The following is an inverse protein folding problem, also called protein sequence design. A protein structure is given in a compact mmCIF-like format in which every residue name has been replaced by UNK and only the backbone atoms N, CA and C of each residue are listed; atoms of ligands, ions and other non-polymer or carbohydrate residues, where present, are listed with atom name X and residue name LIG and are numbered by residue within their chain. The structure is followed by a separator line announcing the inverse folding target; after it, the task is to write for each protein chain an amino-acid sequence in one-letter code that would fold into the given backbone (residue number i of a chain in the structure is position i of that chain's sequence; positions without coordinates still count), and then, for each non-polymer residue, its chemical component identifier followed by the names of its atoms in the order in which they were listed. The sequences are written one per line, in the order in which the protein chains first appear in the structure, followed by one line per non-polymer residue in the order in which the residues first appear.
data_IF_054221599413
#
_entry.id   IF_054221599413
#
_cell.length_a   1.000
_cell.length_b   1.000
_cell.length_c   1.000
_cell.angle_alpha   90.00
_cell.angle_beta   90.00
_cell.angle_gamma   90.00
#
_symmetry.space_group_name_H-M   'P 1'
#
loop_
_entity.id
_entity.type
_entity.pdbx_description
1 polymer ?
#
# COMPACT_ATOMS: atom_id res chain seq x y z
N UNK A 1 -13.59 0.43 37.39
CA UNK A 1 -12.55 -1.16 38.30
C UNK A 1 -11.89 -1.33 37.07
N UNK A 2 -10.98 -1.43 36.47
CA UNK A 2 -10.08 -1.84 35.68
C UNK A 2 -9.92 -2.58 34.43
N UNK A 3 -9.71 -2.75 33.14
CA UNK A 3 -8.53 -1.34 32.37
C UNK A 3 -8.18 -2.39 31.55
N UNK A 4 -8.84 -1.13 30.49
CA UNK A 4 -8.72 -1.43 28.81
C UNK A 4 -7.03 -1.05 28.67
N UNK A 5 -6.43 -2.19 28.01
CA UNK A 5 -5.28 -2.12 28.14
C UNK A 5 -5.19 -1.93 25.92
N UNK A 6 -5.13 -0.55 25.98
CA UNK A 6 -4.79 -0.29 24.60
C UNK A 6 -3.59 -0.83 24.20
N UNK A 7 -3.21 -1.92 23.48
CA UNK A 7 -2.44 -2.79 22.70
C UNK A 7 -2.20 -1.51 21.50
N UNK A 8 -1.56 -0.26 21.73
CA UNK A 8 -1.17 0.34 20.28
C UNK A 8 0.23 0.28 20.35
N UNK A 9 0.82 -0.70 19.28
CA UNK A 9 2.28 -1.32 18.73
C UNK A 9 2.47 -0.03 18.33
N UNK A 10 3.14 0.58 19.66
CA UNK A 10 4.21 1.77 18.99
C UNK A 10 5.33 1.46 18.91
N UNK A 11 5.83 1.19 17.23
CA UNK A 11 7.33 1.35 17.01
C UNK A 11 8.42 2.07 16.88
N UNK A 12 8.15 2.34 18.12
CA UNK A 12 9.13 3.28 18.49
C UNK A 12 10.57 2.99 18.77
N UNK A 13 11.32 2.65 17.47
CA UNK A 13 12.59 2.56 17.21
C UNK A 13 13.17 3.35 17.32
N UNK A 14 13.64 3.58 18.66
CA UNK A 14 14.58 4.62 19.31
C UNK A 14 15.84 4.37 18.96
N UNK A 15 16.74 4.18 17.66
CA UNK A 15 17.56 4.46 17.05
C UNK A 15 18.51 5.22 17.17
N UNK A 16 19.28 5.56 18.85
CA UNK A 16 20.35 6.11 18.89
C UNK A 16 21.48 5.63 18.45
N UNK A 17 21.38 6.10 17.26
CA UNK A 17 22.63 5.89 16.62
C UNK A 17 23.66 7.15 17.29
N UNK A 18 24.65 6.82 18.01
CA UNK A 18 25.49 8.04 18.16
C UNK A 18 26.41 7.88 17.14
N UNK A 19 26.13 8.55 15.91
CA UNK A 19 27.51 8.53 14.23
C UNK A 19 28.37 9.13 15.36
N UNK A 20 29.45 8.87 15.94
CA UNK A 20 30.56 9.66 15.63
C UNK A 20 30.99 9.93 14.46
N UNK A 21 30.44 10.25 13.75
CA UNK A 21 31.19 10.92 12.31
C UNK A 21 32.40 11.71 12.53
N UNK A 22 33.09 12.16 11.41
CA UNK A 22 34.55 12.47 11.26
C UNK A 22 34.05 13.56 11.36
N UNK A 23 34.32 14.56 12.66
CA UNK A 23 34.53 16.07 13.00
C UNK A 23 34.76 17.03 11.91
N UNK A 24 35.75 15.58 10.85
CA UNK A 24 36.60 16.70 9.86
C UNK A 24 35.76 17.47 8.88
N UNK A 25 34.45 16.91 8.59
CA UNK A 25 33.42 17.49 7.55
C UNK A 25 32.99 18.69 7.71
N UNK A 26 32.65 19.05 9.27
CA UNK A 26 32.16 20.37 9.34
C UNK A 26 32.96 21.43 9.08
N UNK A 27 34.40 21.10 9.07
CA UNK A 27 35.18 22.29 9.10
C UNK A 27 35.89 22.87 8.03
N UNK A 28 35.22 21.34 7.07
CA UNK A 28 35.69 21.88 5.53
C UNK A 28 34.79 22.59 4.74
N UNK A 29 33.27 22.20 5.43
CA UNK A 29 31.86 22.87 4.83
C UNK A 29 31.79 24.61 5.03
N UNK A 30 32.81 25.05 6.19
CA UNK A 30 32.56 26.38 6.71
C UNK A 30 33.24 27.15 6.12
N UNK A 31 34.57 26.61 5.44
CA UNK A 31 35.30 27.32 4.29
C UNK A 31 34.76 27.86 3.07
N UNK A 32 33.90 27.06 2.22
CA UNK A 32 33.17 26.77 1.08
C UNK A 32 31.85 27.80 1.53
N UNK A 33 31.39 27.73 2.46
CA UNK A 33 30.13 28.97 2.72
C UNK A 33 30.97 30.27 2.73
N UNK A 34 31.80 30.80 2.90
CA UNK A 34 32.36 32.38 3.35
C UNK A 34 32.44 32.65 1.88
N UNK A 35 33.49 31.78 1.08
CA UNK A 35 33.34 32.13 -0.57
C UNK A 35 32.54 32.19 -1.17
N UNK A 36 31.09 31.20 -0.52
CA UNK A 36 30.17 31.06 -1.65
C UNK A 36 29.16 32.61 -1.08
N UNK A 37 29.16 33.31 0.03
CA UNK A 37 28.61 34.48 0.41
C UNK A 37 29.49 35.52 -0.73
N UNK A 38 30.48 35.46 -0.49
CA UNK A 38 31.50 36.53 -1.33
C UNK A 38 30.61 36.74 -2.48
N UNK A 39 31.46 35.66 -3.51
CA UNK A 39 30.61 35.23 -4.63
C UNK A 39 29.24 36.25 -4.70
N UNK A 40 28.02 35.59 -3.91
CA UNK A 40 26.74 36.04 -4.32
C UNK A 40 27.13 37.50 -4.27
N UNK A 41 28.07 38.22 -3.36
CA UNK A 41 27.77 39.82 -3.19
C UNK A 41 28.20 40.34 -4.11
N UNK A 42 29.16 39.98 -5.21
CA UNK A 42 30.10 40.28 -5.91
C UNK A 42 29.08 40.40 -7.45
N UNK A 43 28.23 38.91 -7.53
CA UNK A 43 28.15 38.73 -9.07
C UNK A 43 26.64 38.97 -9.16
N UNK A 44 25.74 38.35 -7.98
CA UNK A 44 24.47 38.41 -7.91
C UNK A 44 23.43 39.30 -7.15
N UNK A 45 24.05 40.06 -6.18
CA UNK A 45 23.20 41.39 -5.31
C UNK A 45 22.41 42.12 -5.73
N UNK A 46 22.72 42.16 -6.61
CA UNK A 46 21.78 43.39 -7.75
C UNK A 46 20.77 42.56 -8.77
N UNK A 47 20.62 41.14 -8.69
CA UNK A 47 19.21 39.95 -9.42
C UNK A 47 18.22 40.37 -8.44
N UNK A 48 17.51 40.52 -9.42
CA UNK A 48 15.93 40.45 -9.29
C UNK A 48 15.65 39.04 -9.14
N UNK A 49 14.34 38.41 -8.75
CA UNK A 49 13.73 37.27 -8.23
C UNK A 49 14.20 36.53 -9.37
N UNK A 50 14.75 35.00 -9.29
CA UNK A 50 15.33 34.08 -10.53
C UNK A 50 16.37 33.36 -9.64
N UNK A 51 16.18 32.23 -11.05
CA UNK A 51 17.79 31.26 -10.46
C UNK A 51 18.53 31.69 -11.36
N UNK A 52 19.88 31.42 -10.70
CA UNK A 52 20.99 31.42 -11.37
C UNK A 52 22.22 31.01 -11.12
N UNK A 53 23.09 30.75 -11.84
CA UNK A 53 24.00 29.64 -11.94
C UNK A 53 25.37 30.47 -11.22
N UNK A 54 25.69 30.22 -9.97
CA UNK A 54 27.16 30.52 -9.10
C UNK A 54 28.09 29.38 -9.02
N UNK A 55 29.25 29.46 -9.80
CA UNK A 55 30.20 28.13 -9.70
C UNK A 55 29.29 26.94 -9.73
N UNK A 56 29.58 26.19 -8.57
CA UNK A 56 29.04 24.77 -8.53
C UNK A 56 27.43 24.41 -7.69
N UNK A 57 27.41 26.19 -8.01
CA UNK A 57 25.68 26.03 -6.98
C UNK A 57 24.76 26.36 -8.57
N UNK A 58 23.64 26.49 -7.63
CA UNK A 58 22.47 27.25 -8.60
C UNK A 58 21.83 28.18 -7.32
N UNK A 59 21.68 29.59 -7.38
CA UNK A 59 21.17 30.40 -5.94
C UNK A 59 19.60 30.46 -6.56
N UNK A 60 18.62 30.53 -5.89
CA UNK A 60 17.19 30.40 -5.98
C UNK A 60 17.33 32.23 -5.24
N UNK A 61 16.87 33.57 -5.87
CA UNK A 61 16.77 34.77 -5.15
C UNK A 61 15.28 35.08 -5.04
N UNK A 62 14.14 35.07 -4.19
CA UNK A 62 13.11 35.89 -4.08
C UNK A 62 13.07 37.31 -3.52
N UNK A 63 13.14 38.67 -4.04
CA UNK A 63 13.10 39.68 -3.59
C UNK A 63 11.67 40.07 -3.85
N UNK A 64 11.03 40.14 -2.90
CA UNK A 64 9.49 40.53 -2.91
C UNK A 64 9.45 42.03 -2.55
N UNK A 65 8.67 42.61 -3.07
CA UNK A 65 8.29 43.75 -2.65
C UNK A 65 7.01 44.22 -1.64
N UNK A 66 7.23 44.87 -0.46
CA UNK A 66 6.36 44.60 0.46
C UNK A 66 5.23 46.03 0.40
N UNK A 67 4.15 45.85 -0.15
CA UNK A 67 3.17 46.36 -0.88
C UNK A 67 2.41 47.57 0.51
N UNK A 68 2.43 46.61 1.56
CA UNK A 68 1.79 47.59 2.76
C UNK A 68 2.74 46.98 3.97
N UNK A 69 2.67 48.47 4.91
CA UNK A 69 4.18 48.29 6.12
C UNK A 69 3.27 47.93 7.26
N UNK A 70 1.88 47.22 6.99
CA UNK A 70 1.11 45.87 7.79
C UNK A 70 1.47 44.77 7.93
N UNK A 71 1.91 44.54 7.02
CA UNK A 71 2.58 42.45 6.42
C UNK A 71 4.02 42.36 7.54
N UNK A 72 4.09 41.61 8.39
CA UNK A 72 4.92 41.42 9.04
C UNK A 72 6.70 41.12 8.18
N UNK A 73 7.83 40.99 9.28
CA UNK A 73 9.13 40.53 8.09
C UNK A 73 8.86 39.42 8.19
N UNK A 74 8.38 38.25 9.28
CA UNK A 74 7.67 36.81 9.57
C UNK A 74 6.92 36.68 8.20
N UNK A 75 5.59 36.91 7.86
CA UNK A 75 4.86 36.92 6.86
C UNK A 75 5.81 36.90 5.23
N UNK A 76 6.16 38.37 5.64
CA UNK A 76 7.46 38.41 3.98
C UNK A 76 8.58 37.50 3.71
N UNK A 77 9.09 36.83 4.80
CA UNK A 77 9.57 35.89 4.44
C UNK A 77 8.98 34.31 4.61
N UNK A 78 8.36 34.33 5.15
CA UNK A 78 7.26 32.73 4.70
C UNK A 78 6.74 32.83 3.43
N UNK A 79 6.59 34.05 2.48
CA UNK A 79 6.32 34.19 1.03
C UNK A 79 7.22 34.05 0.69
N UNK A 80 8.61 34.79 0.90
CA UNK A 80 9.61 34.70 -0.26
C UNK A 80 9.95 33.43 0.12
N UNK A 81 10.35 32.49 0.72
CA UNK A 81 10.47 31.00 0.87
C UNK A 81 9.51 30.22 0.01
N UNK A 82 8.03 30.50 0.02
CA UNK A 82 7.32 30.18 -0.71
C UNK A 82 7.84 30.17 -2.44
N UNK A 83 8.18 31.30 -2.47
CA UNK A 83 8.47 32.06 -3.92
C UNK A 83 9.97 31.33 -4.50
N UNK A 84 11.01 31.08 -3.22
CA UNK A 84 12.39 30.37 -3.82
C UNK A 84 11.60 29.14 -4.11
N UNK A 85 10.60 28.37 -3.21
CA UNK A 85 9.95 26.87 -3.80
C UNK A 85 9.51 27.06 -5.47
N UNK A 86 8.90 27.99 -5.56
CA UNK A 86 8.56 28.27 -7.37
C UNK A 86 9.83 28.13 -7.94
N UNK A 87 10.71 29.01 -7.97
CA UNK A 87 11.88 28.85 -8.27
C UNK A 87 12.19 27.78 -8.47
N UNK A 88 12.43 26.97 -7.99
CA UNK A 88 13.30 25.30 -7.63
C UNK A 88 12.29 25.05 -8.70
N UNK A 89 10.48 24.86 -8.32
CA UNK A 89 10.05 24.09 -9.44
C UNK A 89 9.94 24.84 -10.75
N UNK A 90 10.43 25.62 -11.26
CA UNK A 90 10.41 26.24 -12.26
C UNK A 90 11.78 25.90 -13.03
N UNK A 91 12.93 25.77 -12.48
CA UNK A 91 14.17 25.01 -12.74
C UNK A 91 14.00 23.79 -13.06
N UNK A 92 13.33 23.01 -11.71
CA UNK A 92 13.26 21.59 -11.93
C UNK A 92 12.88 21.14 -12.69
N UNK A 93 11.23 21.73 -13.69
CA UNK A 93 10.88 21.61 -14.91
C UNK A 93 11.69 21.56 -16.11
N UNK A 94 12.29 23.05 -15.95
CA UNK A 94 13.41 23.33 -16.91
C UNK A 94 14.84 22.42 -16.77
N UNK A 95 15.19 21.75 -16.11
CA UNK A 95 16.61 20.89 -16.27
C UNK A 95 16.36 19.45 -16.21
N UNK A 96 15.16 18.93 -15.63
CA UNK A 96 14.91 17.72 -15.89
C UNK A 96 13.86 17.47 -17.26
N UNK A 97 13.58 18.31 -18.02
CA UNK A 97 12.89 18.12 -18.98
C UNK A 97 11.12 18.10 -18.86
N UNK A 98 10.42 17.82 -19.98
CA UNK A 98 9.19 17.01 -19.63
C UNK A 98 9.50 15.46 -19.40
N UNK A 99 8.93 15.20 -18.23
CA UNK A 99 8.64 14.04 -17.63
C UNK A 99 7.37 13.32 -18.25
N UNK A 100 7.71 12.64 -19.37
CA UNK A 100 6.76 11.79 -19.85
C UNK A 100 6.68 10.26 -19.28
N UNK A 101 6.35 9.84 -18.55
CA UNK A 101 6.57 8.08 -18.35
C UNK A 101 5.71 7.63 -19.26
N UNK A 102 6.13 6.06 -20.20
CA UNK A 102 5.48 5.12 -20.97
C UNK A 102 4.15 4.31 -20.00
N UNK A 103 3.20 5.35 -19.22
CA UNK A 103 1.75 4.75 -19.07
C UNK A 103 0.65 4.29 -19.78
N UNK A 104 1.41 3.81 -20.62
CA UNK A 104 0.21 3.13 -21.90
C UNK A 104 -0.42 2.00 -20.94
N UNK A 105 0.41 0.70 -20.72
CA UNK A 105 0.00 -0.37 -20.27
C UNK A 105 -0.94 0.13 -18.79
N UNK A 106 -1.00 0.71 -18.36
CA UNK A 106 -2.15 1.07 -17.11
C UNK A 106 -3.34 1.64 -17.33
N UNK A 107 -4.50 1.27 -16.67
CA UNK A 107 -5.64 2.33 -17.07
C UNK A 107 -5.64 2.97 -16.72
N UNK A 108 -6.79 4.34 -17.00
CA UNK A 108 -6.60 5.65 -17.24
C UNK A 108 -6.47 6.00 -15.31
N UNK A 109 -7.23 5.54 -14.75
CA UNK A 109 -7.02 5.93 -13.40
C UNK A 109 -5.75 6.20 -12.36
N UNK A 110 -5.15 4.92 -12.50
CA UNK A 110 -3.52 4.57 -12.13
C UNK A 110 -2.64 5.63 -12.93
N UNK A 111 -3.03 5.80 -14.38
CA UNK A 111 -2.46 6.93 -14.88
C UNK A 111 -2.46 7.88 -14.34
N UNK A 112 -3.72 8.62 -14.30
CA UNK A 112 -3.61 9.94 -13.76
C UNK A 112 -3.06 10.30 -12.52
N UNK A 113 -3.54 9.06 -11.62
CA UNK A 113 -2.32 8.74 -10.21
C UNK A 113 -0.84 9.25 -10.48
N UNK A 114 -0.55 8.23 -11.35
CA UNK A 114 1.07 8.19 -11.30
C UNK A 114 1.76 8.92 -12.00
N UNK A 115 0.94 9.95 -12.66
CA UNK A 115 1.18 11.05 -13.50
C UNK A 115 1.04 12.39 -12.41
N UNK A 116 -0.03 12.60 -11.80
CA UNK A 116 -0.02 13.19 -10.58
C UNK A 116 0.92 13.53 -9.56
N UNK A 117 1.35 11.89 -9.04
CA UNK A 117 2.49 12.06 -8.69
C UNK A 117 3.97 12.42 -9.13
N UNK A 118 4.34 12.06 -9.96
CA UNK A 118 5.66 12.41 -10.89
C UNK A 118 5.51 13.89 -10.31
N UNK A 119 4.43 14.68 -11.47
CA UNK A 119 4.14 15.87 -11.32
C UNK A 119 4.35 16.73 -10.14
N UNK A 120 3.68 16.00 -9.12
CA UNK A 120 4.14 16.49 -7.49
C UNK A 120 5.83 16.44 -7.19
N UNK A 121 6.10 14.97 -7.26
CA UNK A 121 7.50 15.18 -7.23
C UNK A 121 8.57 15.91 -8.11
N UNK A 122 8.23 16.18 -9.49
CA UNK A 122 8.93 17.23 -9.86
C UNK A 122 8.69 19.04 -9.74
N UNK A 123 7.61 18.70 -9.56
CA UNK A 123 7.09 19.70 -8.84
C UNK A 123 7.53 20.41 -7.23
N UNK A 124 7.75 19.81 -6.33
CA UNK A 124 7.85 19.92 -4.68
C UNK A 124 9.19 19.46 -4.54
N UNK A 125 10.38 19.75 -4.77
CA UNK A 125 11.55 19.87 -4.36
C UNK A 125 11.83 20.28 -2.97
N UNK A 126 11.57 19.72 -2.49
CA UNK A 126 11.32 20.56 -0.94
C UNK A 126 12.77 21.12 -0.09
N UNK A 127 12.64 21.89 0.66
CA UNK A 127 13.84 22.39 1.17
C UNK A 127 14.85 21.72 1.72
N UNK A 128 14.06 20.58 2.31
CA UNK A 128 14.57 19.34 3.44
C UNK A 128 15.21 18.48 2.48
N UNK A 129 14.84 18.45 1.03
CA UNK A 129 15.61 17.60 0.17
C UNK A 129 17.02 17.74 -0.12
N UNK A 130 17.71 19.05 0.06
CA UNK A 130 18.54 19.56 -0.32
C UNK A 130 19.67 20.00 0.65
N UNK A 131 21.05 19.71 0.94
CA UNK A 131 21.72 20.88 1.89
C UNK A 131 22.14 22.07 0.94
N UNK A 132 21.07 22.74 1.22
CA UNK A 132 21.21 24.24 0.73
C UNK A 132 22.08 25.34 1.93
N UNK A 133 22.38 26.50 1.25
CA UNK A 133 23.35 27.11 1.90
C UNK A 133 21.86 28.75 2.09
N UNK A 134 21.82 29.27 3.25
CA UNK A 134 21.03 30.57 3.10
C UNK A 134 21.90 31.37 2.68
N UNK A 135 22.28 32.16 1.62
CA UNK A 135 22.81 33.58 1.41
C UNK A 135 22.90 35.02 1.86
N UNK A 136 21.15 35.12 1.80
CA UNK A 136 19.98 36.55 2.50
C UNK A 136 18.82 35.62 2.99
N UNK A 137 18.92 36.22 3.85
CA UNK A 137 17.51 36.35 4.52
C UNK A 137 17.17 38.03 5.29
N UNK A 138 16.81 38.75 4.71
CA UNK A 138 17.07 40.09 4.94
C UNK A 138 16.32 41.05 4.97
N UNK A 139 15.46 42.16 5.18
CA UNK A 139 14.65 43.10 4.30
C UNK A 139 15.74 44.29 4.52
N UNK A 140 14.86 44.94 2.86
CA UNK A 140 16.38 45.53 2.03
C UNK A 140 15.35 46.99 1.73
N UNK A 141 14.87 47.68 2.85
CA UNK A 141 14.01 49.15 2.71
C UNK A 141 12.45 48.15 2.66
N UNK A 142 11.81 48.73 1.63
CA UNK A 142 10.70 48.26 1.21
C UNK A 142 10.33 46.97 0.59
N UNK A 143 11.66 45.93 0.58
CA UNK A 143 11.85 44.68 -0.22
C UNK A 143 12.11 44.03 0.97
N UNK A 144 11.97 42.55 0.65
CA UNK A 144 12.51 41.75 1.79
C UNK A 144 13.28 40.67 0.60
N UNK A 145 14.37 40.57 0.51
CA UNK A 145 15.36 39.50 -0.11
C UNK A 145 15.57 38.50 0.83
N UNK A 146 15.34 37.17 -0.02
CA UNK A 146 15.83 35.39 0.39
C UNK A 146 16.49 34.97 -0.34
N UNK A 147 17.80 34.81 -0.59
CA UNK A 147 19.22 34.04 -1.87
C UNK A 147 19.16 32.73 -0.89
N UNK A 148 18.69 31.73 -1.60
CA UNK A 148 19.07 30.08 -1.41
C UNK A 148 20.29 29.59 -1.93
N UNK A 149 21.02 29.01 -2.13
CA UNK A 149 22.16 28.20 -2.65
C UNK A 149 21.97 26.68 -2.53
N UNK A 150 21.73 25.93 -3.69
CA UNK A 150 21.77 24.37 -3.72
C UNK A 150 22.69 24.21 -5.04
N UNK A 151 24.21 22.75 -4.61
CA UNK A 151 24.63 22.67 -5.20
C UNK A 151 24.06 21.45 -6.28
N UNK A 152 24.76 22.06 -7.46
CA UNK A 152 24.51 21.51 -8.91
C UNK A 152 24.26 19.71 -8.81
N UNK A 153 25.92 19.26 -7.98
CA UNK A 153 25.49 18.01 -7.98
C UNK A 153 24.63 17.43 -7.36
N UNK A 154 24.04 17.77 -6.56
CA UNK A 154 22.70 17.64 -5.40
C UNK A 154 21.63 17.89 -6.40
N UNK A 155 21.86 18.88 -7.44
CA UNK A 155 20.55 19.62 -8.33
C UNK A 155 20.13 18.17 -9.29
N UNK A 156 21.74 17.83 -9.80
CA UNK A 156 21.63 16.73 -10.99
C UNK A 156 21.40 15.39 -10.33
N UNK A 157 21.90 15.15 -9.27
CA UNK A 157 21.40 13.65 -8.72
C UNK A 157 19.74 13.85 -8.68
N UNK A 158 19.34 14.78 -8.48
CA UNK A 158 17.58 15.02 -8.43
C UNK A 158 17.23 14.84 -9.72
N UNK A 159 17.60 15.26 -10.56
CA UNK A 159 17.01 15.13 -11.75
C UNK A 159 17.45 13.49 -12.37
N UNK A 160 18.48 13.31 -12.12
CA UNK A 160 18.87 12.02 -12.33
C UNK A 160 17.90 10.76 -11.77
N UNK A 161 17.52 10.78 -10.64
CA UNK A 161 16.65 10.12 -9.45
C UNK A 161 15.44 9.98 -10.68
N UNK A 162 14.40 11.40 -10.63
CA UNK A 162 13.67 11.59 -11.19
C UNK A 162 13.60 10.81 -12.38
N UNK A 163 14.30 11.32 -13.22
CA UNK A 163 14.54 10.42 -14.44
C UNK A 163 14.54 8.56 -15.04
N UNK A 164 15.39 8.43 -13.78
CA UNK A 164 15.08 6.73 -13.38
C UNK A 164 14.03 6.39 -12.91
N UNK A 165 12.69 6.77 -11.85
CA UNK A 165 12.01 6.23 -11.63
C UNK A 165 10.77 6.29 -12.89
N UNK A 166 11.26 7.67 -13.99
CA UNK A 166 10.44 7.79 -14.82
C UNK A 166 10.29 6.91 -16.26
N UNK A 167 11.43 5.89 -16.07
CA UNK A 167 12.08 5.67 -17.14
C UNK A 167 11.70 3.95 -16.95
N UNK A 168 11.08 3.77 -15.56
CA UNK A 168 10.22 2.41 -15.10
C UNK A 168 9.48 2.62 -14.40
N UNK A 169 8.58 2.59 -15.21
CA UNK A 169 6.29 2.78 -14.83
C UNK A 169 6.36 2.11 -13.58
N UNK A 170 6.88 0.56 -13.20
CA UNK A 170 6.56 -0.08 -12.21
C UNK A 170 7.47 -0.10 -10.87
N UNK A 171 8.51 0.52 -11.14
CA UNK A 171 9.34 1.05 -10.02
C UNK A 171 8.56 2.21 -8.88
N UNK A 172 8.06 3.45 -10.42
CA UNK A 172 7.03 4.60 -10.31
C UNK A 172 5.65 3.86 -8.69
N UNK A 173 5.27 2.81 -9.42
CA UNK A 173 4.01 2.22 -9.16
C UNK A 173 4.52 1.56 -7.70
N UNK A 174 5.84 1.43 -7.44
CA UNK A 174 6.14 0.46 -6.13
C UNK A 174 6.49 1.81 -4.95
N UNK A 175 6.88 3.11 -5.68
CA UNK A 175 6.71 3.83 -4.67
C UNK A 175 5.63 4.42 -4.50
N UNK A 176 4.58 5.15 -5.39
CA UNK A 176 3.53 5.30 -4.58
C UNK A 176 2.82 4.26 -4.20
N UNK A 177 2.69 2.94 -4.01
CA UNK A 177 2.07 2.09 -3.26
C UNK A 177 2.86 1.96 -1.92
N UNK A 178 3.89 2.13 -2.05
CA UNK A 178 4.45 2.20 -0.58
C UNK A 178 4.44 3.40 0.32
N UNK A 179 4.43 3.90 -0.37
CA UNK A 179 3.87 5.37 0.70
C UNK A 179 2.55 6.03 0.88
N UNK A 180 1.52 5.20 0.02
CA UNK A 180 0.45 5.20 0.36
C UNK A 180 0.38 4.20 1.45
N UNK A 181 0.85 2.85 1.42
CA UNK A 181 0.91 2.20 2.44
C UNK A 181 1.54 2.79 3.71
N UNK A 182 2.25 3.09 3.88
CA UNK A 182 2.88 3.83 4.65
C UNK A 182 2.15 5.13 5.56
N UNK A 183 1.28 6.07 5.15
CA UNK A 183 0.38 6.34 5.42
C UNK A 183 -1.21 6.15 5.73
N UNK A 184 -1.11 4.74 4.81
CA UNK A 184 -2.61 4.18 5.23
C UNK A 184 -3.74 4.53 4.55
N UNK A 185 -3.57 5.12 3.41
CA UNK A 185 -4.44 5.62 2.37
C UNK A 185 -4.79 4.30 1.66
N UNK A 186 -5.23 3.17 2.51
CA UNK A 186 -6.11 2.28 1.83
C UNK A 186 -6.82 2.39 0.64
N UNK A 187 -7.88 3.25 0.41
CA UNK A 187 -8.34 4.06 -0.57
C UNK A 187 -7.55 3.54 -2.27
N UNK A 188 -6.60 5.35 -1.89
CA UNK A 188 -5.58 4.53 -2.60
C UNK A 188 -4.89 3.30 -3.18
N UNK A 189 -4.25 2.86 -2.29
CA UNK A 189 -4.00 1.19 -2.39
C UNK A 189 -5.01 0.39 -3.19
N UNK A 190 -5.81 0.24 -2.67
CA UNK A 190 -7.33 -0.34 -3.37
C UNK A 190 -7.43 -0.34 -5.08
N UNK A 191 -7.02 1.05 -5.52
CA UNK A 191 -7.29 1.37 -6.75
C UNK A 191 -6.01 1.08 -7.57
N UNK A 192 -4.78 1.33 -7.04
CA UNK A 192 -3.57 0.84 -7.63
C UNK A 192 -3.57 -0.46 -8.35
N UNK A 193 -4.03 -1.50 -6.45
CA UNK A 193 -3.88 -2.88 -6.80
C UNK A 193 -4.77 -3.46 -7.65
N UNK A 194 -6.27 -3.28 -7.65
CA UNK A 194 -7.02 -3.12 -8.84
C UNK A 194 -6.74 -3.09 -9.93
N UNK A 195 -6.16 -1.99 -10.47
CA UNK A 195 -5.73 -1.82 -11.82
C UNK A 195 -4.65 -2.50 -12.68
N UNK A 196 -3.82 -2.83 -10.94
CA UNK A 196 -2.66 -3.52 -11.15
C UNK A 196 -3.27 -5.13 -11.78
N UNK A 197 -4.91 -5.43 -11.57
CA UNK A 197 -5.12 -6.70 -11.81
C UNK A 197 -5.20 -7.57 -10.38
N UNK A 198 -5.22 -7.37 -9.39
CA UNK A 198 -4.67 -7.86 -8.46
C UNK A 198 -5.70 -7.64 -7.05
N UNK A 199 -7.14 -7.94 -8.00
CA UNK A 199 -8.46 -7.74 -7.19
C UNK A 199 -8.71 -8.47 -5.36
N UNK A 200 -8.42 -9.53 -4.99
CA UNK A 200 -8.17 -9.66 -4.08
C UNK A 200 -7.19 -9.14 -2.56
N UNK A 201 -6.95 -8.39 -3.30
CA UNK A 201 -5.77 -7.60 -2.40
C UNK A 201 -6.21 -6.30 -2.14
N UNK A 202 -7.13 -6.25 -3.68
CA UNK A 202 -7.52 -4.55 -3.53
C UNK A 202 -8.62 -4.61 -2.99
N UNK A 203 -9.52 -5.38 -2.47
CA UNK A 203 -10.67 -5.81 -2.14
C UNK A 203 -10.14 -5.92 -0.54
N UNK A 204 -9.05 -6.57 0.34
CA UNK A 204 -8.20 -6.55 1.31
C UNK A 204 -8.17 -5.14 1.73
N UNK A 205 -7.64 -3.72 0.87
CA UNK A 205 -7.14 -3.03 1.05
C UNK A 205 -8.41 -1.86 1.50
N UNK A 206 -9.68 -2.25 0.51
CA UNK A 206 -11.16 -1.78 0.73
C UNK A 206 -11.36 -2.07 1.89
N UNK A 207 -11.26 -3.31 2.57
CA UNK A 207 -11.87 -3.79 3.39
C UNK A 207 -10.96 -2.94 4.63
N UNK A 208 -9.65 -2.67 4.53
CA UNK A 208 -8.82 -1.67 5.93
C UNK A 208 -9.58 -0.15 5.59
N UNK A 209 -9.81 0.63 4.46
CA UNK A 209 -10.26 1.48 4.29
C UNK A 209 -11.17 1.77 4.91
N UNK A 210 -12.54 0.41 5.10
CA UNK A 210 -13.88 0.61 5.27
C UNK A 210 -13.91 0.35 7.48
N UNK A 211 -13.19 -0.14 7.56
CA UNK A 211 -12.97 -1.01 8.94
C UNK A 211 -13.76 -0.31 10.18
N UNK A 212 -13.76 0.97 10.18
CA UNK A 212 -14.24 2.04 11.36
C UNK A 212 -15.70 2.33 10.75
N UNK A 213 -16.17 2.03 9.87
CA UNK A 213 -16.97 2.70 9.57
C UNK A 213 -18.41 1.55 8.99
N UNK A 214 -17.53 0.47 8.90
CA UNK A 214 -18.69 -0.61 8.88
C UNK A 214 -17.70 -2.39 9.56
N UNK A 215 -18.56 -3.01 10.15
CA UNK A 215 -18.29 -4.12 10.21
C UNK A 215 -17.49 -5.08 9.30
N UNK A 216 -16.58 -5.51 9.20
CA UNK A 216 -16.35 -6.00 7.35
C UNK A 216 -15.66 -7.51 7.88
N UNK A 217 -16.27 -7.91 9.09
CA UNK A 217 -15.88 -9.19 9.70
C UNK A 217 -16.89 -10.11 9.34
N UNK A 218 -16.78 -11.50 8.66
CA UNK A 218 -17.47 -12.49 8.21
C UNK A 218 -18.01 -13.71 9.14
N UNK A 219 -16.73 -13.70 9.65
CA UNK A 219 -16.87 -14.87 11.02
C UNK A 219 -16.38 -14.20 12.18
N UNK A 220 -17.27 -14.49 13.00
CA UNK A 220 -16.30 -14.70 14.52
C UNK A 220 -17.39 -15.49 15.30
N UNK A 221 -16.39 -15.92 17.15
CA UNK A 221 -17.00 -17.13 17.39
C UNK A 221 -18.26 -16.72 18.15
N UNK A 222 -18.74 -15.56 18.41
CA UNK A 222 -20.09 -14.96 19.29
C UNK A 222 -20.69 -13.55 18.59
N UNK A 223 -21.44 -14.45 16.91
CA UNK A 223 -22.12 -13.29 16.92
C UNK A 223 -23.48 -13.27 17.95
N UNK A 224 -24.10 -12.30 18.55
CA UNK A 224 -25.58 -11.81 18.89
C UNK A 224 -26.53 -12.38 18.01
N UNK A 225 -27.25 -13.65 17.74
CA UNK A 225 -27.97 -13.23 17.38
C UNK A 225 -29.11 -12.69 17.02
N UNK A 226 -29.60 -12.08 17.89
CA UNK A 226 -30.39 -11.28 18.54
C UNK A 226 -30.18 -9.94 17.75
N UNK A 227 -29.73 -9.62 18.20
CA UNK A 227 -28.83 -8.14 17.30
C UNK A 227 -28.46 -8.44 16.43
N UNK A 228 -27.99 -8.98 15.35
CA UNK A 228 -27.78 -9.16 14.35
C UNK A 228 -29.33 -9.16 13.41
N UNK A 229 -30.22 -10.42 14.11
CA UNK A 229 -32.08 -10.18 13.77
C UNK A 229 -32.42 -8.68 13.74
N UNK A 230 -32.16 -7.79 14.70
CA UNK A 230 -32.77 -6.51 15.25
C UNK A 230 -32.44 -5.41 13.64
N UNK A 231 -30.95 -5.39 14.23
CA UNK A 231 -30.14 -4.39 13.03
C UNK A 231 -30.90 -5.06 11.49
N UNK A 232 -31.43 -6.14 11.28
CA UNK A 232 -31.26 -7.18 9.69
C UNK A 232 -33.07 -5.95 9.66
N UNK A 233 -33.59 -6.26 10.95
CA UNK A 233 -35.19 -5.85 10.34
C UNK A 233 -35.16 -4.11 10.55
N UNK A 234 -34.19 -3.79 11.21
CA UNK A 234 -34.29 -2.00 10.79
C UNK A 234 -34.22 -2.00 9.34
N UNK A 235 -32.75 -2.46 8.70
CA UNK A 235 -32.50 -2.17 7.49
C UNK A 235 -33.94 -2.77 6.60
N UNK A 236 -34.67 -3.57 6.94
CA UNK A 236 -35.72 -4.25 5.39
C UNK A 236 -36.83 -3.44 6.31
N UNK A 237 -37.59 -2.50 7.37
CA UNK A 237 -38.33 -1.58 7.81
C UNK A 237 -37.84 -0.24 7.13
N UNK A 238 -36.62 0.08 6.10
CA UNK A 238 -35.93 1.47 5.41
C UNK A 238 -35.79 2.51 6.91
N UNK A 239 -35.73 1.83 8.13
CA UNK A 239 -35.16 2.77 8.91
C UNK A 239 -33.89 2.90 9.32
N UNK A 240 -33.19 2.21 8.90
CA UNK A 240 -31.72 1.92 9.13
C UNK A 240 -31.12 2.79 8.23
N UNK A 241 -30.70 4.00 8.67
CA UNK A 241 -29.72 5.27 8.03
C UNK A 241 -27.70 4.38 8.24
N UNK A 242 -27.41 5.03 6.54
CA UNK A 242 -26.42 4.68 6.13
C UNK A 242 -25.09 4.78 7.70
N UNK A 243 -25.77 6.01 8.40
CA UNK A 243 -24.67 6.31 9.42
C UNK A 243 -25.04 5.51 10.99
N UNK A 244 -25.92 4.92 10.89
CA UNK A 244 -26.15 4.19 12.01
C UNK A 244 -24.81 3.61 12.72
N UNK A 245 -25.22 3.40 14.23
CA UNK A 245 -24.12 2.79 15.00
C UNK A 245 -23.91 1.08 14.73
N UNK A 246 -25.51 1.16 14.27
CA UNK A 246 -25.83 -0.50 14.05
C UNK A 246 -25.27 -1.40 12.82
N UNK A 247 -24.95 -0.30 12.11
CA UNK A 247 -23.66 -1.22 10.98
C UNK A 247 -22.72 -1.51 11.17
N UNK A 248 -22.01 -0.89 12.16
CA UNK A 248 -20.97 -1.55 12.77
C UNK A 248 -21.06 -2.59 13.67
N UNK A 249 -22.38 -3.15 14.24
CA UNK A 249 -22.75 -3.81 14.90
C UNK A 249 -22.69 -5.46 14.37
N UNK A 250 -23.18 -5.64 12.87
CA UNK A 250 -23.43 -6.33 11.98
C UNK A 250 -22.03 -6.93 11.49
N UNK A 251 -21.70 -7.96 11.90
CA UNK A 251 -20.74 -8.70 11.06
C UNK A 251 -21.40 -9.15 9.64
N UNK A 252 -20.84 -8.50 8.80
CA UNK A 252 -21.04 -9.00 7.67
C UNK A 252 -21.85 -9.27 6.93
N UNK A 253 -23.33 -8.78 7.23
CA UNK A 253 -24.98 -9.30 7.14
C UNK A 253 -24.29 -9.49 5.01
N UNK A 254 -24.74 -11.22 4.63
CA UNK A 254 -24.24 -10.86 3.04
C UNK A 254 -25.39 -10.42 2.15
N UNK A 255 -26.77 -9.85 2.37
CA UNK A 255 -27.63 -9.30 1.88
C UNK A 255 -27.36 -7.63 2.41
N UNK A 256 -26.89 -7.22 2.67
CA UNK A 256 -26.56 -5.92 3.18
C UNK A 256 -24.97 -5.72 2.27
N UNK A 257 -24.46 -6.83 2.52
CA UNK A 257 -23.31 -6.60 1.35
C UNK A 257 -23.33 -6.42 0.23
N UNK A 258 -24.37 -7.41 -0.66
CA UNK A 258 -24.58 -7.66 -1.67
C UNK A 258 -25.41 -6.05 -2.19
N UNK A 259 -26.38 -5.69 -1.75
CA UNK A 259 -27.34 -4.80 -1.91
C UNK A 259 -26.15 -3.16 -1.58
N UNK A 260 -24.88 -3.27 -1.05
CA UNK A 260 -23.94 -2.53 -1.23
C UNK A 260 -23.21 -2.24 -2.26
N UNK A 261 -23.27 -3.69 -2.95
CA UNK A 261 -22.20 -3.91 -3.78
C UNK A 261 -23.30 -3.46 -5.22
N UNK A 262 -24.70 -3.71 -5.34
CA UNK A 262 -25.34 -3.48 -6.56
C UNK A 262 -25.51 -2.21 -6.66
N UNK A 263 -25.44 -1.23 -5.30
CA UNK A 263 -25.48 0.17 -5.41
C UNK A 263 -24.61 0.95 -5.38
N UNK A 264 -22.86 0.46 -5.92
CA UNK A 264 -21.73 1.38 -5.93
C UNK A 264 -22.29 1.54 -7.48
N UNK A 265 -21.36 2.38 -7.76
CA UNK A 265 -21.28 2.88 -9.16
C UNK A 265 -19.68 1.71 -9.53
N UNK A 266 -20.24 2.08 -11.15
CA UNK A 266 -19.06 1.25 -11.57
C UNK A 266 -17.81 2.21 -11.49
N UNK A 267 -17.98 3.09 -10.68
CA UNK A 267 -16.56 3.85 -11.28
C UNK A 267 -15.88 3.51 -9.92
N UNK A 268 -16.02 2.63 -9.10
CA UNK A 268 -15.55 1.65 -7.97
C UNK A 268 -15.63 0.18 -8.21
N UNK A 269 -15.29 -0.31 -8.52
CA UNK A 269 -15.69 -1.74 -8.70
C UNK A 269 -14.76 -2.64 -7.82
N UNK A 270 -13.56 -2.02 -7.43
CA UNK A 270 -12.48 -2.51 -5.64
C UNK A 270 -13.55 -2.79 -4.90
N UNK A 271 -14.39 -2.15 -4.58
CA UNK A 271 -15.21 -1.97 -3.35
C UNK A 271 -16.72 -2.90 -3.52
N UNK A 272 -17.72 -2.91 -4.76
CA UNK A 272 -18.04 -4.30 -5.44
C UNK A 272 -17.89 -5.09 -5.62
N UNK A 273 -16.49 -5.45 -5.59
CA UNK A 273 -15.99 -6.92 -5.39
C UNK A 273 -15.82 -7.17 -4.30
N UNK A 274 -15.27 -6.27 -3.17
CA UNK A 274 -14.57 -6.52 -1.74
C UNK A 274 -16.09 -7.08 -1.43
N UNK A 275 -16.96 -6.20 -1.03
CA UNK A 275 -18.58 -6.41 -0.56
C UNK A 275 -18.84 -8.04 -0.95
N UNK A 276 -19.02 -8.18 -2.23
CA UNK A 276 -19.54 -9.49 -3.17
C UNK A 276 -18.53 -10.64 -2.75
N UNK A 277 -17.46 -10.47 -2.25
CA UNK A 277 -16.45 -10.96 -1.89
C UNK A 277 -16.50 -11.71 -0.37
N UNK A 278 -17.03 -10.45 1.01
CA UNK A 278 -17.44 -10.81 1.88
C UNK A 278 -18.50 -11.49 1.97
N UNK A 279 -19.53 -11.28 1.08
CA UNK A 279 -20.88 -12.11 1.00
C UNK A 279 -21.07 -13.46 1.15
N UNK A 280 -20.30 -14.07 -0.28
CA UNK A 280 -20.16 -15.64 -0.34
C UNK A 280 -19.95 -16.42 0.91
N UNK A 281 -19.69 -16.55 2.39
CA UNK A 281 -19.57 -17.23 2.69
C UNK A 281 -21.16 -17.91 3.19
N UNK A 282 -22.19 -16.88 3.12
CA UNK A 282 -23.73 -17.34 3.29
C UNK A 282 -24.57 -16.66 2.25
N UNK A 283 -23.91 -16.69 1.19
CA UNK A 283 -24.53 -16.86 -0.07
C UNK A 283 -25.64 -17.62 -0.35
N UNK A 284 -25.26 -18.96 0.19
CA UNK A 284 -25.94 -20.16 -0.74
C UNK A 284 -26.62 -20.63 -1.72
N UNK A 285 -27.67 -20.27 -2.50
CA UNK A 285 -28.30 -20.35 -3.55
C UNK A 285 -27.94 -19.20 -4.75
N UNK A 286 -27.30 -17.97 -4.04
CA UNK A 286 -26.85 -16.91 -5.12
C UNK A 286 -25.74 -17.18 -5.40
N UNK A 287 -24.60 -17.80 -4.51
CA UNK A 287 -23.06 -17.87 -5.06
C UNK A 287 -22.96 -17.66 -6.01
N UNK A 288 -23.02 -18.59 -7.17
CA UNK A 288 -22.90 -18.99 -8.58
C UNK A 288 -22.69 -17.38 -9.01
N UNK A 289 -23.83 -16.70 -8.82
CA UNK A 289 -24.21 -15.54 -9.65
C UNK A 289 -23.63 -14.66 -8.88
N UNK A 290 -22.99 -14.22 -7.59
CA UNK A 290 -22.18 -13.34 -6.51
C UNK A 290 -21.03 -13.85 -7.74
N UNK A 291 -20.56 -14.65 -7.50
CA UNK A 291 -18.96 -14.94 -8.25
C UNK A 291 -19.24 -14.66 -9.73
N UNK A 292 -19.99 -14.81 -10.88
CA UNK A 292 -20.03 -14.25 -12.07
C UNK A 292 -19.88 -13.03 -11.87
N UNK A 293 -20.82 -11.90 -11.04
CA UNK A 293 -20.66 -10.78 -11.10
C UNK A 293 -18.90 -10.21 -10.72
N UNK A 294 -18.57 -11.10 -9.81
CA UNK A 294 -16.97 -10.80 -9.70
C UNK A 294 -16.28 -11.57 -10.62
N UNK A 295 -16.39 -11.92 -11.15
CA UNK A 295 -15.49 -11.99 -12.68
C UNK A 295 -15.76 -11.12 -13.62
N UNK A 296 -17.42 -11.06 -13.70
CA UNK A 296 -17.39 -9.55 -14.60
C UNK A 296 -16.75 -8.32 -14.23
N UNK A 297 -16.76 -8.24 -12.97
CA UNK A 297 -15.84 -6.72 -12.24
C UNK A 297 -13.99 -7.02 -12.34
N UNK A 298 -13.80 -8.32 -12.28
CA UNK A 298 -12.72 -8.04 -11.93
C UNK A 298 -11.51 -8.58 -13.59
N UNK A 299 -12.60 -9.13 -14.66
CA UNK A 299 -11.88 -9.60 -16.00
C UNK A 299 -11.26 -10.56 -15.64
N UNK A 300 -11.44 -11.32 -14.37
CA UNK A 300 -10.62 -12.67 -14.86
C UNK A 300 -11.35 -13.99 -13.81
N UNK A 301 -11.77 -15.21 -14.58
CA UNK A 301 -12.35 -16.13 -14.69
C UNK A 301 -11.68 -16.35 -12.71
N UNK A 302 -13.06 -17.43 -12.46
CA UNK A 302 -12.36 -17.48 -10.70
C UNK A 302 -12.81 -18.91 -11.03
N UNK A 303 -11.92 -19.73 -10.85
CA UNK A 303 -11.84 -21.22 -10.88
C UNK A 303 -12.43 -21.78 -9.27
N UNK A 304 -13.41 -22.35 -9.29
CA UNK A 304 -13.96 -22.92 -7.96
C UNK A 304 -13.13 -24.63 -7.13
N UNK A 305 -12.25 -23.99 -6.43
CA UNK A 305 -11.98 -25.11 -5.98
C UNK A 305 -12.34 -26.65 -5.77
N UNK A 306 -12.06 -27.32 -5.97
CA UNK A 306 -12.90 -28.70 -5.47
C UNK A 306 -12.04 -29.58 -4.61
N UNK A 307 -12.13 -29.19 -3.60
CA UNK A 307 -11.22 -29.55 -2.39
C UNK A 307 -11.94 -30.28 -1.55
N UNK A 308 -11.78 -31.80 -1.35
CA UNK A 308 -12.81 -32.52 -0.53
C UNK A 308 -11.79 -32.70 1.24
N UNK A 309 -12.51 -32.04 2.06
CA UNK A 309 -12.26 -31.66 3.54
C UNK A 309 -13.03 -32.03 4.49
N UNK A 310 -12.45 -32.36 5.60
CA UNK A 310 -13.17 -32.73 6.84
C UNK A 310 -13.50 -31.30 7.46
N UNK A 311 -12.34 -30.79 7.76
CA UNK A 311 -12.61 -29.35 8.41
C UNK A 311 -13.80 -28.07 7.77
N UNK A 312 -14.46 -27.78 8.50
CA UNK A 312 -15.64 -27.12 7.85
C UNK A 312 -15.35 -25.41 7.72
N UNK A 313 -13.63 -25.01 8.40
CA UNK A 313 -13.59 -24.10 8.13
C UNK A 313 -12.49 -23.93 6.93
N UNK A 314 -11.41 -25.04 6.63
CA UNK A 314 -11.13 -25.30 5.05
C UNK A 314 -12.23 -25.56 4.02
N UNK A 315 -13.21 -25.89 4.37
CA UNK A 315 -13.86 -25.99 3.46
C UNK A 315 -15.21 -24.48 2.99
N UNK A 316 -15.10 -23.78 4.26
CA UNK A 316 -15.44 -22.31 4.29
C UNK A 316 -14.41 -21.51 3.41
N UNK A 317 -12.96 -21.78 3.54
CA UNK A 317 -11.87 -20.83 3.15
C UNK A 317 -12.14 -21.62 1.29
N UNK A 318 -12.21 -22.69 0.75
CA UNK A 318 -12.39 -23.24 -0.39
C UNK A 318 -13.67 -22.34 -1.12
N UNK A 319 -14.61 -22.47 -0.28
CA UNK A 319 -16.45 -21.97 -0.77
C UNK A 319 -16.40 -20.53 -0.87
N UNK A 320 -15.21 -19.77 -0.34
CA UNK A 320 -15.56 -17.93 -0.24
C UNK A 320 -14.02 -17.93 -1.26
N UNK A 321 -13.31 -18.84 -1.34
CA UNK A 321 -12.18 -18.45 -2.24
C UNK A 321 -10.70 -17.90 -1.80
N UNK A 322 -11.39 -17.90 -0.16
CA UNK A 322 -10.16 -17.49 0.99
C UNK A 322 -10.83 -15.94 1.16
N UNK A 323 -11.71 -15.06 0.88
CA UNK A 323 -12.29 -14.85 1.68
C UNK A 323 -13.17 -14.27 3.26
N UNK A 324 -12.23 -14.83 3.43
CA UNK A 324 -13.21 -15.36 5.51
C UNK A 324 -12.23 -13.89 6.19
N UNK A 325 -13.09 -13.22 6.67
CA UNK A 325 -12.34 -12.01 7.88
C UNK A 325 -12.84 -12.35 8.90
N UNK A 326 -11.63 -12.67 9.58
CA UNK A 326 -11.41 -13.13 11.33
C UNK A 326 -12.15 -11.95 12.03
N UNK A 327 -12.76 -11.97 13.05
CA UNK A 327 -13.03 -11.10 14.14
C UNK A 327 -12.34 -11.14 15.24
N UNK A 328 -11.73 -10.32 15.95
CA UNK A 328 -10.68 -10.22 16.81
C UNK A 328 -10.83 -11.31 17.66
N UNK A 329 -12.09 -11.62 18.25
CA UNK A 329 -11.92 -12.95 19.27
C UNK A 329 -11.76 -13.97 18.77
N UNK A 330 -11.41 -14.41 17.48
CA UNK A 330 -10.99 -15.91 16.77
C UNK A 330 -9.68 -15.78 17.35
N UNK A 331 -9.42 -17.10 17.78
CA UNK A 331 -8.50 -17.53 17.97
C UNK A 331 -6.81 -17.25 16.90
N UNK A 332 -5.92 -16.98 17.53
CA UNK A 332 -4.51 -16.91 16.33
C UNK A 332 -3.28 -17.59 16.90
N UNK A 333 -3.85 -18.10 18.21
CA UNK A 333 -2.38 -18.97 19.12
C UNK A 333 -1.60 -20.01 18.07
N UNK A 334 -0.98 -20.37 18.73
CA UNK A 334 -0.31 -22.02 18.12
C UNK A 334 -1.05 -23.13 19.34
N UNK A 335 -1.81 -23.37 18.83
CA UNK A 335 -2.13 -24.68 19.19
C UNK A 335 -1.23 -26.34 19.29
N UNK A 336 -2.12 -27.08 19.89
CA UNK A 336 -1.09 -28.39 20.23
C UNK A 336 -1.37 -29.16 18.83
N UNK A 337 -2.20 -29.27 17.57
CA UNK A 337 -2.49 -29.44 16.52
C UNK A 337 -1.18 -28.93 15.41
N UNK A 338 -1.27 -27.99 15.51
CA UNK A 338 -0.32 -27.04 14.69
C UNK A 338 0.69 -27.08 15.19
N UNK A 339 1.31 -26.93 16.42
CA UNK A 339 2.88 -27.61 17.15
C UNK A 339 3.38 -28.96 16.29
N UNK A 340 2.14 -29.76 16.19
CA UNK A 340 2.48 -31.14 16.23
C UNK A 340 2.66 -31.49 14.68
N UNK A 341 1.69 -30.56 13.92
CA UNK A 341 1.71 -30.88 12.47
C UNK A 341 3.22 -30.25 11.84
N UNK A 342 3.18 -29.00 12.14
CA UNK A 342 4.97 -28.30 11.96
C UNK A 342 6.41 -29.59 12.52
N UNK A 343 6.11 -30.12 13.45
CA UNK A 343 6.83 -30.92 13.88
C UNK A 343 7.35 -32.12 12.92
N UNK A 344 5.80 -32.53 12.44
CA UNK A 344 6.30 -33.78 11.31
C UNK A 344 6.30 -33.36 9.80
N UNK A 345 5.82 -32.11 9.53
CA UNK A 345 6.49 -31.18 8.65
C UNK A 345 7.59 -31.22 7.80
N UNK A 346 8.76 -30.75 9.11
CA UNK A 346 9.95 -30.50 9.06
C UNK A 346 10.63 -31.89 9.36
N UNK A 347 9.88 -33.24 9.92
CA UNK A 347 10.80 -34.49 10.00
C UNK A 347 10.26 -35.13 8.38
N UNK A 348 9.43 -34.71 7.48
CA UNK A 348 8.90 -35.32 6.17
C UNK A 348 8.16 -36.12 6.84
N UNK A 349 7.10 -36.23 7.86
CA UNK A 349 6.48 -37.06 8.33
C UNK A 349 5.73 -37.50 6.98
N UNK A 350 4.12 -38.70 7.50
CA UNK A 350 3.13 -38.82 7.03
C UNK A 350 2.62 -37.77 6.42
N UNK A 351 2.02 -37.18 5.10
CA UNK A 351 1.20 -36.34 4.83
C UNK A 351 -0.16 -36.25 4.91
N UNK A 352 -0.62 -37.42 5.20
CA UNK A 352 -1.94 -37.22 5.11
C UNK A 352 -2.28 -36.83 6.86
N UNK A 353 -1.45 -37.62 7.51
CA UNK A 353 -1.59 -37.18 8.99
C UNK A 353 -1.25 -35.55 9.47
N UNK A 354 -0.20 -34.83 8.47
CA UNK A 354 0.18 -33.77 8.72
C UNK A 354 -1.18 -32.78 8.57
N UNK A 355 -1.94 -33.15 6.92
CA UNK A 355 -2.81 -32.53 6.51
C UNK A 355 -4.05 -32.66 7.40
N UNK A 356 -4.44 -34.00 8.26
CA UNK A 356 -5.84 -33.75 9.38
C UNK A 356 -4.92 -33.24 10.33
N UNK A 357 -4.58 -33.01 10.90
CA UNK A 357 -3.53 -31.74 11.92
C UNK A 357 -3.77 -30.34 11.64
N UNK A 358 -3.75 -30.20 10.17
CA UNK A 358 -3.67 -28.89 10.35
C UNK A 358 -4.92 -28.24 9.61
N UNK A 359 -6.03 -29.27 9.65
CA UNK A 359 -7.39 -29.36 9.25
C UNK A 359 -8.06 -28.97 10.86
N UNK A 360 -7.79 -29.78 11.53
CA UNK A 360 -8.50 -29.55 12.64
C UNK A 360 -7.28 -28.69 13.41
N UNK A 361 -6.32 -27.60 13.03
CA UNK A 361 -5.58 -26.37 13.56
C UNK A 361 -6.50 -25.61 12.67
N UNK A 362 -6.72 -25.37 11.74
CA UNK A 362 -7.60 -24.43 10.95
C UNK A 362 -9.29 -24.25 11.58
N UNK A 363 -9.93 -25.60 12.44
CA UNK A 363 -11.56 -25.20 13.16
C UNK A 363 -10.93 -24.90 14.28
N UNK A 364 -9.67 -25.08 14.76
CA UNK A 364 -9.26 -24.23 16.29
C UNK A 364 -8.92 -22.97 16.49
N UNK A 365 -7.86 -22.27 15.25
CA UNK A 365 -7.01 -21.31 15.21
C UNK A 365 -7.39 -20.62 14.11
N UNK A 366 -8.31 -20.57 13.35
CA UNK A 366 -8.91 -19.92 11.71
C UNK A 366 -8.02 -18.55 11.66
N UNK A 367 -7.55 -18.19 13.06
CA UNK A 367 -6.92 -16.94 12.84
C UNK A 367 -5.27 -16.82 12.43
N UNK A 368 -4.97 -17.84 12.82
CA UNK A 368 -3.53 -18.28 12.71
C UNK A 368 -2.97 -18.69 11.35
N UNK A 369 -2.16 -17.78 10.83
CA UNK A 369 -1.57 -17.49 9.40
C UNK A 369 -0.65 -18.44 9.55
N UNK A 370 -0.02 -19.49 10.29
CA UNK A 370 0.64 -20.19 9.87
C UNK A 370 -0.34 -21.39 9.40
N UNK A 371 -1.05 -21.81 10.25
CA UNK A 371 -2.17 -23.08 9.19
C UNK A 371 -2.66 -23.01 7.85
N UNK A 372 -2.73 -21.58 7.65
CA UNK A 372 -3.04 -21.95 6.00
C UNK A 372 -1.86 -21.76 5.13
N UNK A 373 -0.60 -20.74 5.75
CA UNK A 373 0.75 -21.44 4.80
C UNK A 373 1.24 -22.85 4.64
N UNK A 374 1.02 -23.66 6.05
CA UNK A 374 1.26 -24.91 6.11
C UNK A 374 -0.03 -26.15 5.10
N UNK A 375 -1.21 -25.81 5.24
CA UNK A 375 -2.02 -26.02 4.60
C UNK A 375 -1.94 -25.68 3.11
N UNK A 376 -1.63 -24.58 2.74
CA UNK A 376 -1.31 -24.12 1.13
C UNK A 376 -0.18 -25.31 0.26
N UNK A 377 1.19 -24.97 1.30
CA UNK A 377 2.17 -26.41 1.65
C UNK A 377 1.71 -27.28 0.60
N UNK A 378 0.95 -28.31 1.85
CA UNK A 378 0.21 -29.09 1.79
C UNK A 378 -0.46 -29.80 0.59
N UNK A 379 -1.32 -28.58 0.13
CA UNK A 379 -1.95 -28.73 -1.09
C UNK A 379 -1.31 -28.65 -2.36
N UNK A 380 -0.48 -27.55 -2.55
CA UNK A 380 0.83 -27.80 -3.26
C UNK A 380 1.61 -29.17 -3.57
N UNK A 381 1.66 -29.86 -2.26
CA UNK A 381 2.87 -30.93 -2.29
C UNK A 381 1.63 -31.98 -2.99
N UNK A 382 0.46 -32.07 -2.87
CA UNK A 382 -0.50 -33.06 -3.61
C UNK A 382 -0.88 -32.38 -4.99
N UNK A 383 -0.28 -31.48 -5.68
CA UNK A 383 -0.99 -30.99 -6.55
C UNK A 383 -2.40 -30.71 -6.87
N UNK A 384 -3.03 -30.25 -5.77
CA UNK A 384 -4.04 -29.72 -5.52
C UNK A 384 -4.33 -27.98 -5.91
N UNK A 385 -3.83 -27.41 -7.05
CA UNK A 385 -3.56 -26.35 -6.75
C UNK A 385 -4.84 -25.21 -7.19
N UNK A 386 -5.98 -25.61 -6.95
CA UNK A 386 -7.08 -24.57 -7.00
C UNK A 386 -7.55 -24.37 -5.37
N UNK A 387 -7.29 -25.96 -4.88
CA UNK A 387 -7.43 -25.33 -2.96
C UNK A 387 -6.33 -24.69 -2.91
N UNK A 388 -4.86 -24.71 -3.47
CA UNK A 388 -4.03 -24.15 -2.84
C UNK A 388 -3.95 -22.27 -3.10
N UNK A 389 -4.62 -21.92 -4.27
CA UNK A 389 -5.18 -21.20 -4.25
C UNK A 389 -6.12 -20.35 -3.58
N UNK A 390 -7.00 -21.17 -2.99
CA UNK A 390 -8.00 -20.37 -1.86
C UNK A 390 -7.35 -19.73 -0.03
N UNK A 391 -6.76 -21.07 -0.32
CA UNK A 391 -5.84 -21.10 0.98
C UNK A 391 -4.65 -20.00 1.44
N UNK A 392 -4.19 -19.99 0.23
CA UNK A 392 -2.63 -18.90 -0.10
C UNK A 392 -3.51 -17.39 0.15
N UNK A 393 -4.79 -16.88 -0.79
CA UNK A 393 -6.09 -15.96 -0.91
C UNK A 393 -6.17 -15.91 0.57
N UNK A 394 -7.08 -16.74 1.60
CA UNK A 394 -6.91 -16.73 2.86
C UNK A 394 -5.96 -16.29 3.92
N UNK A 395 -4.52 -17.04 3.49
CA UNK A 395 -3.20 -16.06 4.09
C UNK A 395 -3.00 -15.00 3.76
N UNK A 396 -3.29 -14.76 2.79
CA UNK A 396 -3.24 -12.88 2.01
C UNK A 396 -4.42 -12.37 2.79
N UNK A 397 -5.33 -12.74 3.63
CA UNK A 397 -6.28 -11.82 4.10
C UNK A 397 -5.76 -11.54 5.40
N UNK A 398 -5.00 -12.36 6.17
CA UNK A 398 -4.59 -12.48 7.57
C UNK A 398 -2.76 -11.65 7.19
N UNK A 399 -2.26 -12.05 6.21
CA UNK A 399 -0.87 -11.21 6.11
C UNK A 399 -0.79 -10.64 4.91
N UNK A 400 -1.11 -9.65 4.66
CA UNK A 400 -1.57 -8.82 3.06
C UNK A 400 0.11 -8.63 2.28
N UNK A 401 0.80 -8.46 1.45
CA UNK A 401 1.66 -8.43 0.91
C UNK A 401 3.02 -9.58 1.71
N UNK A 402 2.40 -10.90 1.62
CA UNK A 402 3.19 -11.81 2.26
C UNK A 402 4.29 -12.44 1.08
N UNK A 403 5.42 -11.86 0.19
CA UNK A 403 5.99 -12.42 -0.48
C UNK A 403 5.98 -13.82 -1.05
N UNK A 404 6.32 -14.53 0.34
CA UNK A 404 6.45 -16.02 0.25
C UNK A 404 4.69 -16.43 -0.51
N UNK A 405 3.73 -16.10 -0.14
CA UNK A 405 2.45 -16.50 -0.02
C UNK A 405 1.98 -16.19 -1.61
N UNK A 406 2.12 -14.92 -1.74
CA UNK A 406 2.10 -14.50 -3.25
C UNK A 406 2.73 -15.14 -4.33
N UNK A 407 3.99 -15.42 -4.15
CA UNK A 407 5.09 -16.36 -5.21
C UNK A 407 3.98 -17.44 -5.11
N UNK A 408 3.57 -18.03 -4.21
CA UNK A 408 2.68 -19.52 -3.69
C UNK A 408 1.73 -19.44 -4.72
N UNK A 409 1.27 -18.18 -4.47
CA UNK A 409 -0.40 -17.99 -5.40
C UNK A 409 0.08 -18.27 -6.74
N UNK A 410 1.22 -17.17 -7.47
CA UNK A 410 1.08 -17.39 -8.57
C UNK A 410 1.51 -18.31 -9.21
N UNK A 411 2.26 -19.23 -8.65
CA UNK A 411 2.65 -20.59 -8.84
C UNK A 411 1.19 -21.73 -9.16
N UNK A 412 -0.08 -21.40 -8.14
CA UNK A 412 -0.93 -22.26 -8.00
C UNK A 412 -2.26 -21.71 -9.65
N UNK A 413 -1.93 -20.40 -9.99
CA UNK A 413 -2.41 -19.55 -10.99
C UNK A 413 -1.89 -20.22 -12.40
N UNK A 414 -0.53 -20.40 -11.93
CA UNK A 414 0.32 -21.11 -13.49
C UNK A 414 -0.84 -22.94 -13.55
N UNK A 415 -0.37 -23.33 -12.27
CA UNK A 415 -0.59 -24.73 -12.52
C UNK A 415 -1.97 -25.04 -13.21
N UNK A 416 -2.99 -23.73 -12.94
CA UNK A 416 -4.46 -24.08 -13.11
C UNK A 416 -4.29 -23.64 -14.45
N UNK A 417 -3.89 -23.33 -14.94
CA UNK A 417 -3.55 -22.39 -16.20
C UNK A 417 -3.90 -21.24 -16.32
N UNK A 418 -4.04 -20.37 -15.63
CA UNK A 418 -4.04 -19.07 -15.03
C UNK A 418 -2.79 -18.43 -15.04
N UNK A 419 -2.48 -18.76 -16.69
CA UNK A 419 -1.01 -17.67 -16.57
C UNK A 419 -1.23 -16.21 -16.32
N UNK A 420 -2.09 -15.41 -16.96
CA UNK A 420 -2.26 -13.96 -16.85
C UNK A 420 -2.07 -13.80 -15.70
N UNK A 421 -2.78 -14.01 -14.06
CA UNK A 421 -3.36 -13.99 -13.15
C UNK A 421 -1.65 -14.30 -12.64
N UNK A 422 -1.02 -15.24 -12.87
CA UNK A 422 0.04 -15.61 -12.32
C UNK A 422 1.41 -14.78 -12.73
N UNK A 423 1.31 -13.99 -14.03
CA UNK A 423 2.40 -13.28 -14.40
C UNK A 423 2.31 -11.63 -13.72
N UNK A 424 1.05 -11.48 -13.75
CA UNK A 424 0.16 -10.17 -12.94
C UNK A 424 1.35 -10.56 -11.53
N UNK A 425 0.55 -11.36 -10.65
CA UNK A 425 1.69 -11.31 -9.87
C UNK A 425 2.94 -11.44 -9.72
N UNK A 426 3.69 -12.27 -10.70
CA UNK A 426 5.07 -12.39 -10.34
C UNK A 426 5.61 -11.05 -10.88
N UNK A 427 5.23 -10.14 -11.91
CA UNK A 427 5.14 -8.98 -12.07
C UNK A 427 5.47 -7.86 -10.77
N UNK A 428 3.90 -7.83 -10.11
CA UNK A 428 4.02 -7.49 -9.04
C UNK A 428 5.22 -7.52 -7.85
N UNK A 429 5.42 -8.84 -7.79
CA UNK A 429 6.59 -8.68 -6.82
C UNK A 429 8.14 -8.80 -6.87
N UNK A 430 8.14 -8.78 -8.41
CA UNK A 430 9.41 -8.42 -8.59
C UNK A 430 9.63 -6.70 -8.78
N UNK A 431 8.64 -6.55 -9.63
CA UNK A 431 8.96 -4.30 -9.85
C UNK A 431 8.20 -3.95 -8.41
N UNK A 432 7.58 -4.64 -7.41
CA UNK A 432 7.38 -4.19 -6.41
C UNK A 432 9.18 -4.36 -5.22
N UNK A 433 9.87 -4.57 -5.73
CA UNK A 433 10.95 -5.16 -5.23
C UNK A 433 11.01 -5.74 -3.60
N UNK A 434 9.56 -7.03 -3.97
CA UNK A 434 9.63 -7.71 -2.49
C UNK A 434 9.77 -9.17 -3.16
N UNK A 435 10.62 -8.84 -3.70
CA UNK A 435 11.85 -10.44 -3.87
C UNK A 435 12.52 -10.22 -2.77
N UNK A 436 12.74 -10.77 -1.83
CA UNK A 436 13.47 -11.25 -0.62
C UNK A 436 14.58 -11.61 -0.97
N UNK A 437 16.07 -11.94 -0.19
CA UNK A 437 17.03 -13.25 -0.53
C UNK A 437 16.39 -14.37 -0.45
N UNK A 438 14.61 -14.32 -0.38
CA UNK A 438 14.45 -15.60 -0.59
C UNK A 438 14.57 -16.78 -1.60
N UNK A 439 15.49 -17.34 -2.01
CA UNK A 439 15.54 -18.19 -2.93
C UNK A 439 14.19 -19.55 -3.35
N UNK A 440 13.57 -19.17 -3.11
CA UNK A 440 11.91 -20.01 -3.61
C UNK A 440 11.11 -19.16 -4.09
N UNK A 441 10.58 -17.92 -3.63
CA UNK A 441 10.15 -16.64 -4.33
C UNK A 441 11.12 -16.28 -5.27
N UNK A 442 12.43 -16.27 -5.51
CA UNK A 442 13.11 -16.25 -6.73
C UNK A 442 13.02 -16.95 -7.72
N UNK A 443 13.19 -18.21 -7.76
CA UNK A 443 12.59 -19.60 -8.53
C UNK A 443 11.46 -19.44 -8.77
N UNK A 444 10.23 -19.16 -8.14
CA UNK A 444 8.94 -19.15 -8.51
C UNK A 444 8.75 -18.20 -9.86
N UNK A 445 8.86 -16.69 -9.17
CA UNK A 445 9.12 -15.60 -9.98
C UNK A 445 9.89 -15.81 -11.64
N UNK A 446 11.10 -16.69 -11.43
CA UNK A 446 11.64 -16.64 -12.64
C UNK A 446 11.09 -17.57 -13.97
N UNK A 447 10.39 -18.55 -13.14
CA UNK A 447 9.84 -19.65 -13.91
C UNK A 447 8.70 -19.21 -14.09
N UNK A 448 7.71 -18.41 -13.58
CA UNK A 448 6.56 -17.97 -14.39
C UNK A 448 7.24 -16.77 -15.56
N UNK A 449 8.05 -16.44 -15.29
CA UNK A 449 8.80 -15.04 -15.95
C UNK A 449 9.08 -15.52 -17.47
N UNK A 450 9.88 -16.74 -17.72
CA UNK A 450 10.26 -17.58 -18.14
C UNK A 450 9.21 -17.75 -19.43
#
# INVERSE_FOLDING_TARGET
MTGSHYFRFSFLFLLLFLATGPVKAAAQNSLQSFDLAGMYQASLKEKVTGWYPLADYVVFIADLKREDRSISVRDMRAKAMLKVGELMRSWSVSECGRVECDLGRWPERSRKIMQNYLEKQIQTPSFGQFNGHLLENAPQGQRFRYAFAVSKKELVRFCEGVKQIVTDPAALFSSILDGALKEENFQLVSILLWDAGLPHLASRAVQESLKDQLCMVNYALLPNPLEQRNALQMLFDGRLEKSSSSLKKLPGSPEILALMAEKQDESEPEKSFSFLALSLPAAGQRRTEILKKMEELSGTKIILPAVDSDSGMVDMSVSTFGNIRFGDAVPAYDDAYLRQAITLFNERGDKGQIRQLLEQAADRVPANPKVWDYLGAMLKADKIWDGGVAVYLQLLQLRPFDSEALAHLAQCYNNIGNKKGARTIADFIYYGRRIEDNKTVNRIIQEIRR
#
